data_IF_571771895971
#
_entry.id   IF_571771895971
#
_cell.length_a   1.000
_cell.length_b   1.000
_cell.length_c   1.000
_cell.angle_alpha   90.00
_cell.angle_beta   90.00
_cell.angle_gamma   90.00
#
_symmetry.space_group_name_H-M   'P 1'
#
loop_
_entity.id
_entity.type
_entity.pdbx_description
1 polymer ?
#
# COMPACT_ATOMS: atom_id res chain seq x y z
N UNK A 1 0.92 -25.92 69.39
CA UNK A 1 0.69 -24.63 68.77
C UNK A 1 1.05 -24.78 67.34
N UNK A 2 0.14 -25.15 66.54
CA UNK A 2 0.12 -24.94 65.04
C UNK A 2 -0.04 -23.91 64.63
N UNK A 3 0.64 -23.25 63.41
CA UNK A 3 0.51 -22.26 63.12
C UNK A 3 0.07 -22.38 61.30
N UNK A 4 -0.95 -21.39 61.64
CA UNK A 4 -1.94 -21.23 59.80
C UNK A 4 -1.18 -21.25 58.78
N UNK A 5 -1.52 -22.44 58.02
CA UNK A 5 -1.12 -22.49 56.30
C UNK A 5 -2.08 -21.28 55.44
N UNK A 6 -1.17 -19.95 55.17
CA UNK A 6 -1.76 -19.44 54.06
C UNK A 6 -0.80 -18.88 53.07
N UNK A 7 -0.30 -18.97 51.77
CA UNK A 7 -1.26 -18.44 50.92
C UNK A 7 -1.03 -18.98 49.62
N UNK A 8 -1.71 -20.15 49.01
CA UNK A 8 -1.34 -20.77 47.80
C UNK A 8 -2.59 -19.70 47.08
N UNK A 9 -4.13 -19.44 47.77
CA UNK A 9 -5.05 -19.03 47.03
C UNK A 9 -4.89 -17.44 46.57
N UNK A 10 -4.17 -16.65 46.76
CA UNK A 10 -3.45 -14.93 46.57
C UNK A 10 -2.43 -15.57 45.19
N UNK A 11 -1.90 -15.91 45.04
CA UNK A 11 -0.72 -15.91 43.46
C UNK A 11 -1.73 -16.41 42.82
N UNK A 12 -2.98 -17.66 42.43
CA UNK A 12 -3.40 -18.26 41.87
C UNK A 12 -4.50 -16.90 40.90
N UNK A 13 -4.94 -16.03 41.73
CA UNK A 13 -5.74 -15.34 41.41
C UNK A 13 -4.55 -14.15 40.48
N UNK A 14 -3.34 -13.37 41.07
CA UNK A 14 -2.48 -12.91 40.30
C UNK A 14 -2.31 -13.54 39.11
N UNK A 15 -1.94 -14.78 38.73
CA UNK A 15 -1.75 -15.30 37.51
C UNK A 15 -2.81 -15.29 36.63
N UNK A 16 -4.37 -15.35 37.10
CA UNK A 16 -5.38 -15.00 36.14
C UNK A 16 -5.77 -13.56 35.56
N UNK A 17 -4.96 -13.12 36.16
CA UNK A 17 -5.49 -11.34 36.25
C UNK A 17 -4.13 -10.85 34.92
N UNK A 18 -3.33 -11.75 34.92
CA UNK A 18 -2.07 -11.53 33.94
C UNK A 18 -1.96 -11.95 32.53
N UNK A 19 -2.93 -12.79 32.76
CA UNK A 19 -3.51 -14.11 31.52
C UNK A 19 -4.30 -12.98 30.63
N UNK A 20 -5.45 -12.35 30.89
CA UNK A 20 -6.59 -11.59 30.11
C UNK A 20 -5.84 -10.34 29.83
N UNK A 21 -4.38 -10.08 29.62
CA UNK A 21 -4.28 -8.87 29.44
C UNK A 21 -3.18 -9.04 27.83
N UNK A 22 -3.24 -10.37 27.19
CA UNK A 22 -2.83 -10.92 26.17
C UNK A 22 -4.10 -10.77 25.07
N UNK A 23 -4.75 -9.68 24.84
CA UNK A 23 -5.42 -9.68 23.94
C UNK A 23 -4.68 -9.76 22.61
N UNK A 24 -4.94 -10.60 21.42
CA UNK A 24 -4.59 -10.31 19.97
C UNK A 24 -4.46 -8.85 20.04
N UNK A 25 -2.95 -8.50 19.66
CA UNK A 25 -2.44 -7.39 18.91
C UNK A 25 -2.87 -7.43 17.54
N UNK A 26 -4.33 -7.16 17.26
CA UNK A 26 -5.06 -6.68 15.99
C UNK A 26 -3.95 -5.87 15.42
N UNK A 27 -3.64 -5.78 14.07
CA UNK A 27 -2.81 -5.13 13.75
C UNK A 27 -3.82 -3.82 13.52
N UNK A 28 -3.24 -3.02 13.78
CA UNK A 28 -3.16 -1.48 13.62
C UNK A 28 -3.18 -0.66 12.39
N UNK A 29 -4.35 -1.00 11.66
CA UNK A 29 -4.65 -0.69 10.18
C UNK A 29 -4.64 0.77 10.60
N UNK A 30 -3.52 1.70 10.24
CA UNK A 30 -3.36 2.70 10.80
C UNK A 30 -4.59 3.61 9.36
N UNK A 31 -5.69 3.99 10.31
CA UNK A 31 -6.60 4.57 9.81
C UNK A 31 -5.94 6.11 10.06
N UNK A 32 -5.43 6.42 8.24
CA UNK A 32 -5.47 8.11 8.15
C UNK A 32 -6.57 8.82 8.60
N UNK A 33 -6.69 9.15 9.52
CA UNK A 33 -7.62 10.64 9.69
C UNK A 33 -7.07 11.81 8.91
N UNK A 34 -7.37 11.39 7.72
CA UNK A 34 -7.45 12.75 6.52
C UNK A 34 -8.39 13.63 7.41
N UNK A 35 -7.73 14.64 8.02
CA UNK A 35 -8.42 15.72 8.80
C UNK A 35 -9.33 16.54 8.14
N UNK A 36 -10.51 16.62 8.46
CA UNK A 36 -11.66 17.37 7.21
C UNK A 36 -11.40 17.81 6.40
N UNK A 37 -12.08 16.33 6.05
CA UNK A 37 -12.37 16.76 3.82
C UNK A 37 -13.29 17.68 3.75
N UNK A 38 -13.67 18.42 3.65
CA UNK A 38 -14.55 19.38 2.91
C UNK A 38 -15.16 18.36 1.51
N UNK A 39 -16.41 17.81 1.99
CA UNK A 39 -16.86 17.46 0.85
C UNK A 39 -17.21 18.21 -0.53
N UNK A 40 -16.33 17.29 -1.68
CA UNK A 40 -16.38 17.51 -3.13
C UNK A 40 -16.48 18.20 -3.61
N UNK A 41 -14.91 19.22 -3.02
CA UNK A 41 -14.58 20.38 -4.04
C UNK A 41 -14.26 19.91 -5.46
N UNK A 42 -15.05 20.34 -6.49
CA UNK A 42 -15.04 20.46 -7.69
C UNK A 42 -13.57 21.52 -8.16
N UNK A 43 -12.24 21.27 -8.06
CA UNK A 43 -10.97 21.59 -8.27
C UNK A 43 -10.97 22.29 -9.50
N UNK A 44 -11.56 21.57 -10.73
CA UNK A 44 -11.74 21.99 -12.04
C UNK A 44 -10.26 21.02 -13.05
N UNK A 45 -9.83 20.16 -11.83
CA UNK A 45 -9.11 19.07 -12.05
C UNK A 45 -9.82 17.60 -13.10
N UNK A 46 -9.71 17.42 -14.41
CA UNK A 46 -10.39 16.38 -14.83
C UNK A 46 -9.22 15.61 -16.14
N UNK A 47 -9.00 14.17 -15.61
CA UNK A 47 -8.41 13.51 -16.97
C UNK A 47 -9.51 12.55 -17.32
N UNK A 48 -9.07 12.99 -19.18
CA UNK A 48 -9.81 12.12 -19.85
C UNK A 48 -9.32 10.81 -20.06
N UNK A 49 -8.66 10.25 -19.10
CA UNK A 49 -8.63 9.05 -18.70
C UNK A 49 -7.74 9.30 -17.75
N UNK A 50 -6.98 6.90 -17.29
CA UNK A 50 -6.34 6.75 -16.09
C UNK A 50 -4.84 7.16 -17.05
N UNK A 51 -3.78 8.29 -15.82
CA UNK A 51 -2.64 8.67 -16.89
C UNK A 51 -1.45 7.75 -16.78
N UNK A 52 -0.68 8.06 -17.21
CA UNK A 52 0.67 7.19 -17.11
C UNK A 52 1.40 7.11 -16.07
N UNK A 53 1.45 6.40 -14.91
CA UNK A 53 2.32 7.13 -14.11
C UNK A 53 3.82 6.14 -13.94
N UNK A 54 4.78 6.85 -13.66
CA UNK A 54 6.04 6.83 -13.69
C UNK A 54 6.90 6.92 -12.11
N UNK A 55 7.80 6.26 -11.83
CA UNK A 55 8.38 6.20 -10.25
C UNK A 55 9.33 7.14 -10.41
N UNK A 56 9.10 8.15 -9.01
CA UNK A 56 10.11 8.93 -8.93
C UNK A 56 11.74 8.06 -8.12
N UNK A 57 12.72 7.95 -8.70
CA UNK A 57 14.03 7.15 -8.50
C UNK A 57 14.21 7.61 -6.57
N UNK A 58 14.19 6.48 -6.21
CA UNK A 58 14.48 6.75 -4.26
C UNK A 58 13.57 6.77 -3.62
N UNK A 59 12.30 7.05 -4.06
CA UNK A 59 11.05 7.78 -2.92
C UNK A 59 9.93 6.71 -3.68
N UNK A 60 9.03 6.13 -2.39
CA UNK A 60 7.83 5.12 -2.30
C UNK A 60 6.79 6.16 -3.33
N UNK A 61 6.66 7.44 -4.44
CA UNK A 61 5.91 7.68 -4.70
C UNK A 61 5.78 7.54 -6.50
N UNK A 62 4.90 8.06 -7.58
CA UNK A 62 4.87 7.92 -8.69
C UNK A 62 4.72 9.11 -8.71
N UNK A 63 4.97 9.78 -10.29
CA UNK A 63 4.40 10.81 -11.17
C UNK A 63 3.83 10.79 -12.01
N UNK A 64 2.67 11.38 -12.93
CA UNK A 64 2.69 11.56 -13.82
C UNK A 64 2.90 12.27 -15.18
N UNK A 65 4.23 12.08 -16.02
CA UNK A 65 4.90 13.18 -16.50
C UNK A 65 3.95 13.38 -17.57
N UNK A 66 3.04 12.85 -18.15
CA UNK A 66 2.50 13.53 -19.41
C UNK A 66 0.56 14.45 -19.09
N UNK A 67 0.62 14.10 -17.23
CA UNK A 67 -0.17 15.39 -17.44
C UNK A 67 0.24 16.95 -16.88
N UNK A 68 -0.58 17.64 -17.16
CA UNK A 68 -0.41 19.04 -16.98
C UNK A 68 -0.50 19.54 -15.77
N UNK A 69 -0.03 18.75 -14.36
CA UNK A 69 -0.31 19.27 -13.19
C UNK A 69 0.67 18.45 -11.73
N UNK A 70 0.73 18.69 -11.44
CA UNK A 70 1.89 18.17 -10.00
C UNK A 70 0.86 17.53 -9.07
N UNK A 71 1.16 16.26 -9.81
CA UNK A 71 0.33 15.10 -9.77
C UNK A 71 1.15 13.42 -9.19
N UNK A 72 0.79 12.93 -8.76
CA UNK A 72 1.55 12.10 -7.68
C UNK A 72 0.60 10.79 -7.20
N UNK A 73 1.21 10.27 -7.17
CA UNK A 73 0.64 8.78 -6.36
C UNK A 73 1.48 7.85 -5.57
N UNK A 74 0.65 8.04 -3.82
CA UNK A 74 1.28 7.21 -2.84
C UNK A 74 0.52 6.71 -2.07
N UNK A 75 1.04 5.40 -1.32
CA UNK A 75 -0.13 4.68 -0.72
C UNK A 75 -1.32 5.10 -0.51
N UNK A 76 -1.55 3.96 -1.84
CA UNK A 76 -3.20 4.12 -2.16
C UNK A 76 -3.83 5.36 -2.56
N UNK A 77 -3.51 6.58 -2.53
CA UNK A 77 -3.89 7.87 -3.28
C UNK A 77 -3.31 8.54 -3.93
N UNK A 78 -4.04 9.34 -4.71
CA UNK A 78 -3.52 10.53 -5.54
C UNK A 78 -3.55 11.74 -4.77
N UNK A 79 -2.55 12.46 -4.72
CA UNK A 79 -2.60 13.50 -4.46
C UNK A 79 -2.11 14.42 -5.39
N UNK A 80 -2.22 15.88 -5.41
CA UNK A 80 -2.54 16.87 -6.82
C UNK A 80 -2.55 18.18 -5.89
N UNK A 81 -1.34 19.00 -6.04
CA UNK A 81 -0.73 19.96 -5.86
C UNK A 81 -1.23 21.24 -6.82
N UNK A 82 -1.81 21.99 -6.71
CA UNK A 82 -2.81 22.89 -7.00
C UNK A 82 -3.05 24.41 -6.13
N UNK A 83 -2.77 25.35 -6.88
CA UNK A 83 -3.25 26.79 -6.39
C UNK A 83 -2.49 26.45 -4.85
N UNK A 84 -1.54 26.16 -4.29
CA UNK A 84 -1.33 26.24 -3.39
C UNK A 84 -1.40 25.23 -2.41
N UNK A 85 -2.25 24.57 -2.44
CA UNK A 85 -3.28 23.75 -1.50
C UNK A 85 -3.08 21.91 -1.98
N UNK A 86 -2.76 20.91 -1.50
CA UNK A 86 -2.84 19.99 -1.43
C UNK A 86 -3.86 19.18 -1.44
N UNK A 87 -4.24 17.86 -2.60
CA UNK A 87 -5.76 17.10 -2.40
C UNK A 87 -5.31 15.79 -2.69
N UNK A 88 -6.32 15.00 -1.89
CA UNK A 88 -6.32 14.26 -2.28
C UNK A 88 -7.29 13.07 -2.84
N UNK A 89 -6.92 11.72 -2.98
CA UNK A 89 -8.33 11.34 -4.16
C UNK A 89 -7.84 9.55 -3.59
N UNK A 90 -8.98 8.73 -3.51
CA UNK A 90 -8.76 7.22 -4.20
C UNK A 90 -8.91 6.90 -5.17
N UNK A 91 -9.21 7.90 -5.98
CA UNK A 91 -9.60 7.53 -7.44
C UNK A 91 -8.85 8.58 -8.21
N UNK A 92 -8.47 8.44 -9.18
CA UNK A 92 -6.95 8.98 -10.59
C UNK A 92 -7.73 10.39 -10.89
N UNK A 93 -9.35 10.75 -10.64
CA UNK A 93 -10.04 11.60 -11.33
C UNK A 93 -10.85 12.85 -10.58
N UNK A 94 -10.32 12.09 -8.39
CA UNK A 94 -11.40 12.58 -7.77
C UNK A 94 -12.79 11.37 -7.35
N UNK A 95 -13.64 12.36 -6.63
CA UNK A 95 -13.83 13.14 -6.25
C UNK A 95 -12.15 13.87 -5.35
N UNK A 96 -12.08 15.13 -5.31
CA UNK A 96 -10.92 15.42 -4.56
C UNK A 96 -11.35 16.08 -3.25
N UNK A 97 -10.49 15.74 -1.90
CA UNK A 97 -10.53 16.91 -0.39
C UNK A 97 -9.15 17.14 -0.30
N UNK A 98 -9.92 18.33 -0.14
CA UNK A 98 -8.36 19.59 0.02
C UNK A 98 -7.93 18.81 1.81
N UNK A 99 -6.13 18.97 1.53
CA UNK A 99 -5.51 17.73 2.64
C UNK A 99 -4.60 19.36 3.56
N UNK A 100 -4.83 19.66 4.54
CA UNK A 100 -3.51 20.63 5.14
C UNK A 100 -2.43 20.43 5.32
N UNK A 101 -1.20 20.99 5.09
CA UNK A 101 -0.08 20.66 4.88
C UNK A 101 0.50 20.30 5.51
N UNK A 102 0.15 20.02 7.16
CA UNK A 102 0.59 18.95 8.41
C UNK A 102 0.41 17.87 7.70
N UNK A 103 -0.91 17.37 7.62
CA UNK A 103 -1.64 15.95 7.08
C UNK A 103 -0.78 15.68 5.40
N UNK A 104 0.05 15.87 5.30
CA UNK A 104 0.60 15.49 3.61
C UNK A 104 1.48 14.44 3.99
N UNK A 105 1.60 13.34 3.14
CA UNK A 105 2.36 12.50 2.95
C UNK A 105 4.16 12.71 3.44
N UNK A 106 5.10 12.85 4.28
CA UNK A 106 6.23 13.16 3.95
C UNK A 106 7.25 12.44 2.79
N UNK A 107 6.75 11.58 2.36
CA UNK A 107 7.48 11.10 1.00
C UNK A 107 6.65 11.79 -0.39
N UNK A 108 5.58 12.16 -0.23
CA UNK A 108 4.70 13.13 -1.32
C UNK A 108 5.90 14.85 -1.03
N UNK A 109 6.07 15.41 0.03
CA UNK A 109 6.47 16.74 0.61
C UNK A 109 7.69 15.98 -0.22
N UNK A 110 8.71 15.20 -0.29
CA UNK A 110 10.18 14.60 -0.52
C UNK A 110 10.14 14.95 -2.13
N UNK A 111 9.01 14.58 -3.08
CA UNK A 111 9.59 14.85 -4.28
C UNK A 111 9.88 16.00 -4.50
N UNK A 112 11.62 15.15 -5.33
CA UNK A 112 12.63 16.47 -6.42
C UNK A 112 10.88 17.24 -7.24
N UNK A 113 11.82 19.02 -6.87
CA UNK A 113 11.31 19.81 -7.88
C UNK A 113 11.24 19.41 -9.57
N UNK A 114 12.13 18.61 -9.93
CA UNK A 114 11.93 18.37 -11.08
C UNK A 114 10.71 17.69 -11.65
N UNK A 115 9.87 16.42 -10.52
CA UNK A 115 9.22 16.14 -11.08
C UNK A 115 7.36 17.11 -10.66
N UNK A 116 7.54 18.07 -10.48
CA UNK A 116 6.35 19.09 -10.62
C UNK A 116 6.53 19.59 -11.56
N UNK A 117 5.18 19.21 -12.73
CA UNK A 117 4.58 19.73 -13.61
C UNK A 117 4.50 21.22 -14.34
N UNK A 118 3.46 21.43 -13.34
CA UNK A 118 3.67 22.79 -13.02
C UNK A 118 3.67 23.25 -11.95
N UNK A 119 5.25 23.99 -11.41
CA UNK A 119 5.95 24.14 -10.33
C UNK A 119 5.56 25.74 -10.28
N UNK A 120 4.76 26.21 -8.97
CA UNK A 120 4.81 27.29 -8.71
C UNK A 120 5.95 28.31 -8.80
N UNK A 121 5.69 29.66 -9.17
CA UNK A 121 6.49 30.79 -9.71
C UNK A 121 7.40 30.48 -8.37
N UNK A 122 7.06 30.60 -7.57
CA UNK A 122 8.19 30.93 -5.94
C UNK A 122 9.00 29.24 -6.44
N UNK A 123 8.66 28.29 -7.12
CA UNK A 123 9.91 27.38 -7.22
C UNK A 123 10.99 27.84 -7.98
N UNK A 124 11.17 28.70 -8.29
CA UNK A 124 12.03 29.27 -9.17
C UNK A 124 13.52 29.15 -8.63
N UNK A 125 14.48 29.09 -9.18
CA UNK A 125 15.90 28.85 -8.38
C UNK A 125 16.46 28.07 -7.23
N UNK A 126 15.35 27.18 -7.08
CA UNK A 126 15.31 25.75 -6.08
C UNK A 126 15.71 24.38 -7.02
N UNK A 127 16.93 24.30 -6.07
CA UNK A 127 17.46 22.81 -6.69
C UNK A 127 16.56 21.83 -7.19
N UNK A 128 17.06 21.43 -8.66
CA UNK A 128 15.67 20.37 -9.11
C UNK A 128 15.94 19.32 -8.82
N UNK A 129 16.87 18.71 -8.11
CA UNK A 129 16.95 17.50 -7.50
C UNK A 129 16.74 17.42 -5.45
N UNK A 130 16.40 18.57 -5.04
CA UNK A 130 16.06 18.55 -3.75
C UNK A 130 14.24 18.98 -3.46
N UNK A 131 14.02 18.36 -2.82
CA UNK A 131 12.79 18.82 -2.18
C UNK A 131 12.27 19.89 -2.45
N UNK A 132 11.22 20.85 -2.79
CA UNK A 132 10.78 21.96 -2.24
C UNK A 132 11.24 22.85 -0.79
N UNK A 133 11.12 23.66 -0.77
CA UNK A 133 11.55 24.50 0.52
C UNK A 133 9.88 24.62 0.96
N UNK A 134 9.46 23.80 1.58
CA UNK A 134 8.14 24.15 2.14
C UNK A 134 7.98 24.25 3.24
N UNK A 135 8.63 24.63 4.30
CA UNK A 135 8.88 25.51 5.11
C UNK A 135 9.01 27.14 5.08
N UNK A 136 9.83 27.15 3.74
CA UNK A 136 9.86 28.99 3.44
C UNK A 136 8.49 29.32 2.95
N UNK A 137 7.48 28.16 2.51
CA UNK A 137 6.36 28.73 2.38
C UNK A 137 5.12 28.78 3.35
N UNK A 138 5.01 27.34 3.76
CA UNK A 138 4.05 27.33 5.26
C UNK A 138 4.77 28.13 6.70
N UNK A 139 6.53 28.63 6.82
CA UNK A 139 6.31 29.43 7.91
C UNK A 139 7.07 27.99 8.88
N UNK A 140 7.22 29.04 10.33
CA UNK A 140 7.95 28.30 10.99
C UNK A 140 7.32 27.30 11.92
N UNK A 141 5.70 27.62 11.81
CA UNK A 141 5.36 26.56 13.07
C UNK A 141 4.69 25.61 12.26
N UNK A 142 4.73 25.43 10.89
CA UNK A 142 4.73 23.81 9.93
C UNK A 142 6.47 22.76 10.17
N UNK A 143 7.37 24.25 9.98
CA UNK A 143 8.16 23.86 10.47
C UNK A 143 8.34 23.13 10.99
N UNK A 144 8.41 23.47 12.50
CA UNK A 144 8.10 23.03 13.91
C UNK A 144 7.27 21.98 13.78
N UNK A 145 6.33 22.26 13.26
CA UNK A 145 5.38 20.48 13.62
C UNK A 145 6.04 19.76 12.26
N UNK A 146 6.99 19.66 11.49
CA UNK A 146 7.21 18.98 11.07
C UNK A 146 8.90 18.60 10.74
N UNK A 147 9.25 18.84 11.99
CA UNK A 147 10.97 18.73 12.15
C UNK A 147 11.45 17.84 11.55
N UNK A 148 12.64 17.55 10.63
CA UNK A 148 13.33 16.64 10.07
C UNK A 148 12.29 15.93 8.67
N UNK A 149 11.23 16.64 8.46
CA UNK A 149 10.39 16.10 7.11
C UNK A 149 11.32 15.91 5.93
N UNK A 150 12.35 17.00 5.94
CA UNK A 150 13.47 16.91 4.64
C UNK A 150 14.01 16.21 5.06
N UNK A 151 14.41 15.39 5.84
CA UNK A 151 16.20 14.75 6.51
C UNK A 151 15.75 13.28 5.98
N UNK A 152 16.47 12.48 5.29
CA UNK A 152 16.45 11.21 4.31
C UNK A 152 16.34 10.15 5.81
N UNK A 153 15.62 9.63 5.97
CA UNK A 153 15.16 8.75 7.95
C UNK A 153 16.25 7.79 7.28
N UNK A 154 16.93 7.37 8.67
CA UNK A 154 18.33 5.71 8.65
C UNK A 154 17.14 4.85 8.45
N UNK A 155 15.77 4.44 8.33
CA UNK A 155 15.25 3.40 8.01
C UNK A 155 14.78 3.65 6.20
N UNK A 156 15.03 2.33 6.15
CA UNK A 156 14.80 1.62 4.41
C UNK A 156 13.62 2.40 4.14
N UNK A 157 13.86 2.97 2.56
CA UNK A 157 12.81 3.77 2.58
C UNK A 157 11.52 2.21 1.87
N UNK A 158 10.37 2.68 2.27
CA UNK A 158 8.81 1.73 2.07
C UNK A 158 8.79 0.87 0.47
N UNK A 159 8.65 0.39 0.70
CA UNK A 159 8.32 -0.45 -0.88
C UNK A 159 7.20 0.62 -1.62
N UNK A 160 7.14 1.01 -2.81
CA UNK A 160 6.26 1.61 -3.59
C UNK A 160 5.04 0.49 -3.84
N UNK A 161 3.53 1.12 -3.39
CA UNK A 161 2.19 0.10 -3.20
C UNK A 161 2.29 0.15 -4.61
N UNK A 162 1.68 -1.27 -5.31
CA UNK A 162 1.29 -1.04 -6.59
C UNK A 162 0.00 -0.11 -6.96
N UNK A 163 0.51 0.54 -8.43
CA UNK A 163 -0.91 1.26 -8.94
C UNK A 163 -2.13 0.40 -9.41
N UNK A 164 -3.10 1.01 -8.74
CA UNK A 164 -4.43 0.87 -8.95
C UNK A 164 -4.81 0.67 -10.59
N UNK A 165 -4.54 -0.66 -11.14
CA UNK A 165 -4.80 -0.36 -12.20
C UNK A 165 -6.12 -0.98 -13.18
N UNK A 166 -6.47 -1.47 -12.07
CA UNK A 166 -8.04 -1.88 -12.34
C UNK A 166 -9.26 -0.44 -12.65
N UNK A 167 -8.57 0.73 -12.42
CA UNK A 167 -9.18 1.83 -12.58
C UNK A 167 -9.69 2.39 -13.57
N UNK A 168 -8.23 1.73 -14.73
CA UNK A 168 -8.54 2.20 -16.06
C UNK A 168 -9.42 2.18 -16.67
N UNK A 169 -10.11 0.45 -16.36
CA UNK A 169 -11.27 0.43 -17.32
C UNK A 169 -12.59 1.31 -16.50
N UNK A 170 -12.76 2.02 -15.75
CA UNK A 170 -13.35 3.51 -15.50
C UNK A 170 -13.32 4.28 -16.19
N UNK A 171 -12.54 4.78 -16.92
CA UNK A 171 -12.26 6.24 -17.64
C UNK A 171 -13.61 6.87 -18.59
N UNK A 172 -13.66 8.08 -18.72
CA UNK A 172 -14.45 8.78 -19.80
C UNK A 172 -16.04 8.34 -19.56
N UNK A 173 -17.03 8.01 -19.74
CA UNK A 173 -17.72 7.94 -19.39
C UNK A 173 -18.68 6.74 -18.55
N UNK A 174 -17.40 5.97 -18.20
CA UNK A 174 -17.73 4.76 -17.16
C UNK A 174 -17.05 5.23 -15.96
N UNK A 175 -16.69 6.43 -15.62
CA UNK A 175 -15.82 6.89 -14.34
C UNK A 175 -16.85 6.81 -13.36
N UNK A 176 -16.93 6.26 -12.37
CA UNK A 176 -17.94 6.29 -11.16
C UNK A 176 -17.37 7.87 -10.30
N UNK A 177 -18.47 8.34 -10.12
CA UNK A 177 -18.47 9.93 -9.48
C UNK A 177 -18.78 10.26 -8.53
N UNK A 178 -19.59 8.71 -7.58
CA UNK A 178 -19.51 8.85 -6.53
C UNK A 178 -19.17 8.04 -5.59
N UNK A 179 -18.16 8.74 -4.58
CA UNK A 179 -17.50 7.80 -3.13
C UNK A 179 -17.92 6.67 -3.10
N UNK A 180 -19.55 6.28 -3.35
CA UNK A 180 -19.46 4.88 -2.54
C UNK A 180 -19.31 4.35 -3.61
N UNK A 181 -19.49 4.22 -4.63
CA UNK A 181 -19.50 3.48 -5.98
C UNK A 181 -17.97 2.91 -5.94
N UNK A 182 -17.28 4.13 -6.10
CA UNK A 182 -15.75 3.89 -5.86
C UNK A 182 -15.49 2.87 -4.75
N UNK A 183 -15.46 3.25 -3.24
CA UNK A 183 -15.43 2.23 -2.32
C UNK A 183 -16.23 0.90 -2.60
N UNK A 184 -17.23 0.38 -3.68
CA UNK A 184 -17.53 -0.55 -3.55
C UNK A 184 -16.61 -1.53 -4.43
N UNK A 185 -16.09 -0.77 -5.68
CA UNK A 185 -15.38 -1.06 -6.82
C UNK A 185 -13.90 -1.36 -6.44
N UNK A 186 -13.57 -0.58 -5.42
CA UNK A 186 -12.46 -1.05 -4.64
C UNK A 186 -12.37 -2.10 -3.45
N UNK A 187 -13.31 -2.22 -2.79
CA UNK A 187 -13.40 -3.54 -1.88
C UNK A 187 -14.05 -4.76 -2.98
N UNK A 188 -14.55 -4.84 -3.90
CA UNK A 188 -14.72 -6.13 -5.21
C UNK A 188 -13.41 -6.08 -5.51
N UNK A 189 -12.52 -5.44 -6.00
CA UNK A 189 -11.01 -5.70 -6.55
C UNK A 189 -10.06 -6.37 -5.67
N UNK A 190 -10.21 -5.56 -4.20
CA UNK A 190 -9.09 -6.26 -3.00
C UNK A 190 -9.76 -7.81 -2.66
N UNK A 191 -11.43 -7.91 -2.47
CA UNK A 191 -11.56 -9.31 -2.42
C UNK A 191 -11.25 -10.39 -3.32
N UNK A 192 -11.17 -9.92 -4.39
CA UNK A 192 -10.72 -10.80 -5.87
C UNK A 192 -9.25 -11.04 -5.89
N UNK A 193 -8.59 -10.42 -5.63
CA UNK A 193 -6.87 -10.43 -4.82
C UNK A 193 -6.62 -11.33 -3.67
N UNK A 194 -7.56 -11.36 -2.76
CA UNK A 194 -7.42 -11.98 -1.37
C UNK A 194 -7.75 -13.27 -1.49
N UNK A 195 -8.28 -13.96 -2.66
CA UNK A 195 -9.12 -15.39 -3.14
C UNK A 195 -7.28 -16.09 -2.89
N UNK A 196 -7.05 -16.85 -2.45
CA UNK A 196 -6.06 -18.06 -2.76
C UNK A 196 -6.37 -18.40 -3.75
N UNK A 197 -5.63 -18.62 -4.59
CA UNK A 197 -5.42 -19.44 -6.07
C UNK A 197 -5.59 -20.70 -5.49
N UNK A 198 -6.45 -21.08 -5.18
CA UNK A 198 -7.23 -22.59 -4.87
C UNK A 198 -6.75 -23.29 -6.67
N UNK A 199 -6.30 -23.13 -7.52
CA UNK A 199 -5.66 -24.02 -8.71
C UNK A 199 -4.96 -24.67 -8.40
N UNK A 200 -4.13 -24.49 -8.28
CA UNK A 200 -2.62 -25.57 -7.92
C UNK A 200 -2.50 -26.69 -6.99
N UNK A 201 -4.33 -27.16 -6.63
CA UNK A 201 -3.85 -28.49 -5.70
C UNK A 201 -4.76 -29.56 -6.75
N UNK A 202 -5.25 -29.15 -8.07
CA UNK A 202 -6.08 -30.95 -8.85
C UNK A 202 -5.23 -30.86 -9.82
N UNK A 203 -3.99 -31.39 -9.76
CA UNK A 203 -3.18 -32.07 -10.76
C UNK A 203 -1.97 -33.26 -10.35
N UNK A 204 -2.30 -33.44 -9.42
CA UNK A 204 -1.35 -35.01 -8.90
C UNK A 204 -2.06 -36.31 -9.48
N UNK A 205 -1.18 -36.54 -10.33
CA UNK A 205 -1.83 -38.18 -11.20
C UNK A 205 -2.25 -39.17 -9.99
N UNK A 206 -2.88 -39.61 -9.56
CA UNK A 206 -3.04 -40.90 -9.04
C UNK A 206 -2.29 -41.75 -9.57
N UNK A 207 -1.48 -42.37 -9.02
CA UNK A 207 -0.33 -43.82 -9.27
C UNK A 207 -1.19 -45.04 -9.23
N UNK A 208 -1.55 -45.58 -10.58
CA UNK A 208 -2.40 -46.46 -10.22
C UNK A 208 -1.50 -47.67 -9.80
N UNK A 209 -1.99 -48.24 -8.40
CA UNK A 209 -1.41 -49.32 -8.00
C UNK A 209 -1.70 -50.94 -8.96
N UNK A 210 -1.12 -51.08 -9.91
CA UNK A 210 -1.23 -52.08 -10.54
C UNK A 210 -0.43 -53.24 -9.86
N UNK A 211 -1.41 -54.03 -9.28
CA UNK A 211 -1.57 -55.71 -8.69
C UNK A 211 -0.96 -56.48 -9.15
N UNK A 212 0.39 -56.84 -9.32
CA UNK A 212 0.82 -57.76 -10.09
C UNK A 212 1.32 -58.99 -9.61
N UNK A 213 0.58 -60.05 -9.71
CA UNK A 213 0.44 -61.48 -9.56
C UNK A 213 1.74 -62.49 -9.73
N UNK A 214 2.27 -62.77 -9.19
CA UNK A 214 3.64 -63.78 -9.38
C UNK A 214 2.45 -64.95 -10.28
N UNK A 215 4.03 -65.14 -11.36
CA UNK A 215 3.78 -66.74 -11.68
C UNK A 215 5.38 -66.91 -12.26
N UNK A 216 6.32 -67.88 -11.21
CA UNK A 216 7.02 -68.56 -11.29
C UNK A 216 7.08 -69.26 -12.53
N UNK A 217 7.81 -69.99 -13.44
CA UNK A 217 8.40 -70.98 -14.08
C UNK A 217 9.80 -70.70 -14.77
N UNK A 218 10.52 -71.21 -14.09
CA UNK A 218 11.87 -71.68 -14.24
C UNK A 218 12.18 -72.36 -16.08
N UNK A 219 13.26 -71.68 -16.44
CA UNK A 219 14.17 -73.58 -17.44
C UNK A 219 15.69 -72.66 -17.87
N UNK A 220 16.42 -73.01 -16.80
CA UNK A 220 17.91 -73.46 -17.94
C UNK A 220 18.23 -73.47 -19.33
N UNK A 221 18.68 -73.01 -19.47
CA UNK A 221 20.25 -73.78 -20.47
C UNK A 221 21.29 -72.62 -20.97
N UNK A 222 22.29 -72.56 -20.45
CA UNK A 222 22.92 -73.06 -21.12
C UNK A 222 24.06 -72.44 -22.60
N UNK A 223 24.99 -71.19 -22.91
CA UNK A 223 25.74 -72.24 -23.62
C UNK A 223 26.75 -70.75 -23.86
N UNK A 224 28.05 -70.70 -23.57
CA UNK A 224 29.41 -70.87 -24.32
C UNK A 224 29.40 -69.93 -25.43
N UNK A 225 30.46 -69.23 -25.71
CA UNK A 225 31.11 -69.10 -26.70
C UNK A 225 31.69 -67.44 -27.28
N UNK A 226 32.76 -67.66 -26.71
CA UNK A 226 33.92 -66.90 -27.97
C UNK A 226 33.80 -65.94 -28.53
N UNK A 227 34.22 -64.89 -28.82
CA UNK A 227 35.53 -64.23 -29.62
C UNK A 227 36.05 -62.65 -28.60
#
# INVERSE_FOLDING_TARGET
MPLPNLPHRRLALAALLLALLAGPAAPAMAQISLGIALPGLSIGFNLPGYPRMVAVPGQPVYYAPGVNANYFFHDDLYWLFQDDRWYSSAWFNGPWNGVEPTAVPVYVLRVPVRYYRRAPDYFRGWAPAAPPRWGDRWGSDWTASRNGWDQPGRSAVPARRPLPSYQQRYSGSQYPHLPEEQRALQTQHDRRNDRPTSRNKELKPEDEHGNGRDNNRGNNRDNNGRK
#
